data_IF_164784444587
#
_entry.id   IF_164784444587
#
_cell.length_a   1.000
_cell.length_b   1.000
_cell.length_c   1.000
_cell.angle_alpha   90.00
_cell.angle_beta   90.00
_cell.angle_gamma   90.00
#
_symmetry.space_group_name_H-M   'P 1'
#
loop_
_entity.id
_entity.type
_entity.pdbx_description
1 polymer ?
#
# COMPACT_ATOMS: atom_id res chain seq x y z
N UNK A 1 0.75 -16.09 -48.03
CA UNK A 1 2.15 -15.36 -47.63
C UNK A 1 2.14 -14.32 -46.62
N UNK A 2 2.60 -14.76 -45.92
CA UNK A 2 3.27 -13.42 -44.74
C UNK A 2 2.15 -12.45 -44.12
N UNK A 3 2.49 -12.30 -42.73
CA UNK A 3 3.32 -12.26 -42.35
C UNK A 3 3.01 -12.56 -40.58
N UNK A 4 3.77 -13.62 -39.86
CA UNK A 4 4.08 -13.35 -38.32
C UNK A 4 4.33 -12.25 -37.97
N UNK A 5 3.86 -11.70 -37.09
CA UNK A 5 4.48 -10.56 -36.76
C UNK A 5 5.13 -11.06 -34.97
N UNK A 6 6.14 -11.59 -34.65
CA UNK A 6 6.04 -12.03 -33.30
C UNK A 6 6.43 -10.70 -32.62
N UNK A 7 6.08 -10.78 -31.69
CA UNK A 7 6.49 -10.04 -30.64
C UNK A 7 7.84 -10.30 -29.88
N UNK A 8 8.41 -9.11 -29.47
CA UNK A 8 9.78 -9.24 -28.81
C UNK A 8 9.46 -9.45 -27.59
N UNK A 9 9.15 -10.60 -27.16
CA UNK A 9 9.51 -11.25 -26.10
C UNK A 9 10.96 -11.31 -25.45
N UNK A 10 11.67 -10.96 -23.91
CA UNK A 10 13.00 -11.12 -24.39
C UNK A 10 14.05 -10.19 -24.79
N UNK A 11 13.69 -8.99 -23.60
CA UNK A 11 14.73 -8.13 -23.42
C UNK A 11 14.77 -7.07 -21.96
N UNK A 12 14.82 -7.66 -21.31
CA UNK A 12 15.11 -7.08 -20.11
C UNK A 12 15.94 -7.87 -19.34
N UNK A 13 17.11 -8.36 -20.06
CA UNK A 13 18.32 -8.61 -18.75
C UNK A 13 18.23 -7.35 -17.36
N UNK A 14 17.67 -7.39 -16.40
CA UNK A 14 17.73 -7.14 -15.08
C UNK A 14 19.04 -6.89 -15.06
N UNK A 15 20.18 -5.74 -15.18
CA UNK A 15 21.32 -6.02 -15.18
C UNK A 15 21.67 -5.88 -13.77
N UNK A 16 21.86 -7.10 -12.99
CA UNK A 16 22.29 -7.33 -11.39
C UNK A 16 23.59 -6.60 -11.76
N UNK A 17 23.05 -5.67 -10.34
CA UNK A 17 24.74 -4.36 -10.06
C UNK A 17 25.54 -5.68 -9.31
N UNK A 18 26.54 -6.28 -10.13
CA UNK A 18 27.61 -7.14 -9.36
C UNK A 18 28.55 -7.21 -8.79
N UNK A 19 28.79 -5.72 -8.31
CA UNK A 19 29.63 -5.45 -7.64
C UNK A 19 29.13 -5.51 -6.13
N UNK A 20 27.76 -5.82 -5.96
CA UNK A 20 27.64 -6.08 -4.07
C UNK A 20 27.94 -7.09 -3.79
N UNK A 21 27.54 -8.56 -5.05
CA UNK A 21 27.62 -9.36 -4.63
C UNK A 21 29.46 -10.56 -5.06
N UNK A 22 30.17 -9.34 -5.73
CA UNK A 22 31.55 -9.66 -5.70
C UNK A 22 31.90 -9.73 -4.24
N UNK A 23 32.17 -8.59 -3.30
CA UNK A 23 32.41 -8.61 -1.75
C UNK A 23 31.89 -9.64 -1.29
N UNK A 24 30.93 -10.23 -1.61
CA UNK A 24 30.37 -11.14 -0.97
C UNK A 24 30.76 -12.88 -0.83
N UNK A 25 31.45 -12.83 -2.58
CA UNK A 25 31.85 -14.39 -2.65
C UNK A 25 32.78 -14.15 -2.85
N UNK A 26 33.62 -13.42 -2.27
CA UNK A 26 35.21 -14.00 -1.83
C UNK A 26 35.05 -14.36 -0.49
N UNK A 27 33.78 -14.37 0.21
CA UNK A 27 33.76 -14.39 1.88
C UNK A 27 32.89 -16.46 1.57
N UNK A 28 32.81 -16.54 0.35
CA UNK A 28 31.96 -17.89 0.16
C UNK A 28 33.16 -18.73 -0.31
N UNK A 29 33.64 -18.98 -0.68
CA UNK A 29 35.13 -20.14 -1.07
C UNK A 29 35.81 -20.33 0.30
N UNK A 30 35.72 -20.17 1.46
CA UNK A 30 35.71 -21.05 2.37
C UNK A 30 34.84 -21.57 3.20
N UNK A 31 33.53 -21.55 3.38
CA UNK A 31 32.93 -22.44 3.53
C UNK A 31 32.65 -23.65 3.24
N UNK A 32 32.07 -24.46 4.06
CA UNK A 32 31.94 -25.94 4.22
C UNK A 32 30.88 -26.20 2.85
N UNK A 33 29.95 -25.57 2.04
CA UNK A 33 29.24 -25.45 1.32
C UNK A 33 28.74 -24.41 0.37
N UNK A 34 29.78 -24.13 -0.29
CA UNK A 34 30.15 -22.27 -1.02
C UNK A 34 28.97 -22.62 -2.10
N UNK A 35 29.08 -23.95 -2.66
CA UNK A 35 27.50 -23.76 -3.83
C UNK A 35 26.10 -23.80 -3.15
N UNK A 36 25.65 -23.95 -2.01
CA UNK A 36 24.66 -23.76 -1.48
C UNK A 36 24.61 -22.50 -0.79
N UNK A 37 25.62 -22.29 -0.09
CA UNK A 37 26.00 -20.22 0.13
C UNK A 37 25.73 -19.18 -0.80
N UNK A 38 26.53 -19.12 -2.48
CA UNK A 38 26.51 -19.07 -3.64
C UNK A 38 24.37 -18.38 -3.57
N UNK A 39 23.79 -19.92 -2.99
CA UNK A 39 22.04 -20.08 -4.07
C UNK A 39 21.63 -19.05 -2.65
N UNK A 40 21.68 -18.76 -1.39
CA UNK A 40 21.24 -18.06 -0.44
C UNK A 40 21.64 -16.57 -0.62
N UNK A 41 22.60 -16.46 -1.03
CA UNK A 41 22.93 -15.25 -1.62
C UNK A 41 22.35 -14.43 -2.94
N UNK A 42 22.31 -15.32 -3.89
CA UNK A 42 21.21 -14.99 -5.14
C UNK A 42 19.71 -15.27 -4.33
N UNK A 43 19.10 -16.16 -3.67
CA UNK A 43 18.35 -15.77 -3.41
C UNK A 43 17.68 -14.43 -2.60
N UNK A 44 18.76 -14.47 -1.69
CA UNK A 44 18.67 -12.88 -0.81
C UNK A 44 18.28 -11.13 -1.04
N UNK A 45 19.66 -11.48 -2.38
CA UNK A 45 19.34 -10.75 -3.75
C UNK A 45 17.84 -10.41 -4.03
N UNK A 46 17.33 -11.34 -4.73
CA UNK A 46 16.18 -11.48 -5.51
C UNK A 46 15.00 -11.44 -4.57
N UNK A 47 14.85 -11.70 -3.22
CA UNK A 47 13.99 -11.09 -2.36
C UNK A 47 13.67 -9.87 -2.42
N UNK A 48 15.45 -9.33 -2.15
CA UNK A 48 15.01 -7.82 -1.40
C UNK A 48 14.78 -7.42 -2.59
N UNK A 49 15.06 -7.70 -4.03
CA UNK A 49 14.84 -7.11 -5.30
C UNK A 49 13.09 -7.20 -5.77
N UNK A 50 12.31 -8.08 -5.52
CA UNK A 50 10.90 -8.56 -5.38
C UNK A 50 10.16 -7.74 -4.62
N UNK A 51 10.80 -7.56 -3.10
CA UNK A 51 10.47 -6.73 -2.26
C UNK A 51 10.33 -5.11 -3.04
N UNK A 52 11.89 -4.70 -3.29
CA UNK A 52 11.51 -3.41 -3.76
C UNK A 52 11.39 -2.73 -5.04
N UNK A 53 11.33 -3.37 -6.18
CA UNK A 53 11.07 -3.45 -7.63
C UNK A 53 9.88 -3.60 -7.53
N UNK A 54 8.58 -4.41 -7.13
CA UNK A 54 7.25 -4.85 -6.88
C UNK A 54 6.34 -3.39 -6.78
N UNK A 55 5.23 -2.89 -7.51
CA UNK A 55 4.68 -2.04 -6.97
C UNK A 55 3.70 -2.61 -5.70
N UNK A 56 3.33 -1.86 -5.31
CA UNK A 56 2.54 -2.12 -3.72
C UNK A 56 1.14 -2.15 -4.15
N UNK A 57 0.22 -3.34 -3.45
CA UNK A 57 -0.59 -3.40 -3.45
C UNK A 57 -1.70 -2.79 -2.95
N UNK A 58 -2.95 -2.25 -2.90
CA UNK A 58 -3.59 -2.20 -2.22
C UNK A 58 -5.00 -3.18 -2.20
N UNK A 59 -4.90 -3.58 -0.72
CA UNK A 59 -6.21 -4.69 -0.65
C UNK A 59 -7.38 -3.74 0.10
N UNK A 60 -8.50 -4.74 0.09
CA UNK A 60 -9.45 -4.02 0.53
C UNK A 60 -9.74 -5.18 1.23
N UNK A 61 -9.99 -4.84 2.59
CA UNK A 61 -10.97 -6.00 3.87
C UNK A 61 -11.98 -5.35 4.38
N UNK A 62 -13.13 -6.68 4.15
CA UNK A 62 -14.63 -6.53 4.60
C UNK A 62 -14.69 -8.25 4.84
N UNK A 63 -16.39 -7.94 5.56
CA UNK A 63 -16.64 -8.96 6.27
C UNK A 63 -16.67 -10.27 5.61
N UNK A 64 -16.59 -11.09 5.84
CA UNK A 64 -17.10 -12.44 5.02
C UNK A 64 -18.55 -12.55 5.61
N UNK A 65 -19.27 -12.93 3.55
CA UNK A 65 -20.32 -12.23 3.52
C UNK A 65 -20.92 -14.02 3.58
N UNK A 66 -20.24 -15.20 4.08
CA UNK A 66 -20.98 -15.99 4.79
C UNK A 66 -21.36 -15.81 6.74
N UNK A 67 -22.44 -16.47 6.09
CA UNK A 67 -23.55 -16.44 7.49
C UNK A 67 -22.87 -16.62 8.68
N UNK A 68 -21.96 -17.68 8.95
CA UNK A 68 -21.66 -18.53 9.99
C UNK A 68 -20.07 -17.52 10.30
N UNK A 69 -19.78 -16.58 9.38
CA UNK A 69 -18.07 -16.19 9.24
C UNK A 69 -18.08 -14.44 10.41
N UNK A 70 -19.06 -14.42 11.42
CA UNK A 70 -19.36 -13.04 11.90
C UNK A 70 -17.96 -12.92 12.45
N UNK A 71 -17.72 -12.19 12.19
CA UNK A 71 -15.83 -11.25 12.67
C UNK A 71 -14.80 -11.78 11.54
N UNK A 72 -14.78 -12.94 10.74
CA UNK A 72 -13.56 -13.30 9.80
C UNK A 72 -13.50 -12.05 9.15
N UNK A 73 -11.90 -11.68 8.57
CA UNK A 73 -11.96 -11.03 7.63
C UNK A 73 -11.50 -11.82 6.23
N UNK A 74 -12.18 -10.73 5.04
CA UNK A 74 -11.91 -11.25 3.90
C UNK A 74 -11.23 -10.04 3.29
N UNK A 75 -9.78 -10.46 2.36
CA UNK A 75 -9.03 -9.45 1.86
C UNK A 75 -9.44 -9.50 0.35
N UNK A 76 -9.78 -8.69 -0.10
CA UNK A 76 -9.50 -8.60 -1.55
C UNK A 76 -8.69 -7.76 -2.09
N UNK A 77 -8.18 -8.49 -3.74
CA UNK A 77 -6.89 -8.40 -4.13
C UNK A 77 -7.89 -7.45 -5.39
N UNK A 78 -7.83 -5.77 -5.54
CA UNK A 78 -8.73 -5.00 -6.47
C UNK A 78 -7.79 -4.72 -7.73
N UNK A 79 -6.45 -5.66 -7.96
CA UNK A 79 -5.82 -5.56 -9.20
C UNK A 79 -6.44 -5.99 -10.43
N UNK A 80 -6.26 -5.04 -11.41
CA UNK A 80 -6.65 -5.74 -13.01
C UNK A 80 -5.63 -6.56 -13.63
N UNK A 81 -6.10 -8.16 -13.05
CA UNK A 81 -4.88 -8.76 -13.60
C UNK A 81 -5.17 -9.43 -15.17
N UNK A 82 -6.42 -8.84 -15.55
CA UNK A 82 -6.88 -9.41 -17.01
C UNK A 82 -5.84 -8.06 -17.90
N UNK A 83 -6.02 -6.93 -17.65
CA UNK A 83 -5.18 -5.87 -18.15
C UNK A 83 -3.54 -5.54 -17.64
N UNK A 84 -3.62 -5.92 -16.64
CA UNK A 84 -1.88 -6.09 -16.55
C UNK A 84 -0.95 -7.38 -16.59
N UNK A 85 -2.30 -8.69 -16.61
CA UNK A 85 -0.95 -9.72 -17.39
C UNK A 85 0.20 -10.34 -16.45
N UNK A 86 1.23 -10.35 -16.93
CA UNK A 86 2.91 -10.71 -15.96
C UNK A 86 3.55 -9.59 -15.24
N UNK A 87 3.20 -7.90 -15.82
CA UNK A 87 3.36 -7.17 -14.76
C UNK A 87 2.28 -7.09 -13.60
N UNK A 88 1.08 -7.21 -13.35
CA UNK A 88 0.72 -7.80 -12.04
C UNK A 88 1.45 -7.78 -11.12
N UNK A 89 1.59 -7.36 -10.06
CA UNK A 89 2.50 -7.30 -8.51
C UNK A 89 2.15 -8.08 -8.03
N UNK A 90 1.75 -9.09 -7.87
CA UNK A 90 1.40 -10.62 -7.32
C UNK A 90 2.74 -11.43 -8.22
N UNK A 91 1.89 -11.73 -9.71
CA UNK A 91 2.84 -12.34 -10.71
C UNK A 91 4.07 -11.79 -10.74
N UNK A 92 4.49 -10.28 -10.65
CA UNK A 92 5.73 -10.26 -10.55
C UNK A 92 7.00 -10.21 -9.55
N UNK A 93 6.04 -10.35 -8.28
CA UNK A 93 6.98 -10.76 -6.84
C UNK A 93 7.11 -12.53 -7.57
N UNK A 94 6.23 -13.09 -7.49
CA UNK A 94 7.13 -14.78 -8.11
C UNK A 94 7.41 -14.74 -8.99
N UNK A 95 7.47 -13.83 -9.91
CA UNK A 95 8.66 -14.18 -11.01
C UNK A 95 10.22 -13.64 -10.94
N UNK A 96 10.05 -12.90 -9.94
CA UNK A 96 11.30 -12.26 -9.65
C UNK A 96 12.04 -13.71 -8.40
N UNK A 97 11.42 -14.11 -7.53
CA UNK A 97 12.11 -15.13 -7.01
C UNK A 97 11.87 -16.47 -7.57
N UNK A 98 10.75 -16.67 -8.16
CA UNK A 98 10.37 -17.48 -9.05
C UNK A 98 10.53 -18.76 -8.55
N UNK A 99 11.33 -19.94 -9.26
CA UNK A 99 11.63 -21.72 -9.00
C UNK A 99 12.58 -21.52 -8.25
N UNK A 100 13.55 -20.73 -7.45
CA UNK A 100 14.55 -20.45 -6.65
C UNK A 100 13.74 -20.66 -5.17
N UNK A 101 12.48 -20.56 -5.14
CA UNK A 101 11.44 -20.61 -3.93
C UNK A 101 11.11 -22.40 -3.95
N UNK A 102 11.10 -22.90 -4.88
CA UNK A 102 11.07 -24.31 -4.59
C UNK A 102 12.16 -25.30 -4.73
N UNK A 103 13.43 -24.87 -4.64
CA UNK A 103 14.47 -25.60 -4.53
C UNK A 103 15.35 -26.26 -3.20
N UNK A 104 14.78 -24.53 -1.89
CA UNK A 104 15.14 -25.18 -0.74
C UNK A 104 14.21 -24.95 0.28
N UNK A 105 13.83 -25.85 1.42
CA UNK A 105 13.04 -25.06 2.44
C UNK A 105 13.31 -24.16 3.32
N UNK A 106 14.58 -23.58 3.81
CA UNK A 106 14.92 -22.25 4.31
C UNK A 106 14.71 -21.80 3.22
N UNK A 107 14.73 -21.25 1.79
CA UNK A 107 14.87 -20.31 0.83
C UNK A 107 12.66 -20.05 1.00
N UNK A 108 12.26 -21.31 1.35
CA UNK A 108 10.73 -20.96 1.14
C UNK A 108 9.95 -20.27 2.77
N UNK A 109 10.92 -20.56 3.69
CA UNK A 109 10.70 -19.54 5.04
C UNK A 109 10.82 -18.42 4.71
N UNK A 110 12.06 -18.18 4.35
CA UNK A 110 12.24 -17.13 3.93
C UNK A 110 11.49 -16.25 2.90
N UNK A 111 10.90 -16.63 2.06
CA UNK A 111 10.01 -16.17 1.21
C UNK A 111 8.63 -15.71 1.80
N UNK A 112 8.29 -16.59 2.83
CA UNK A 112 6.87 -16.78 3.89
C UNK A 112 7.11 -15.52 4.93
N UNK A 113 8.51 -15.11 5.18
CA UNK A 113 8.60 -14.19 6.34
C UNK A 113 8.38 -12.84 5.86
N UNK A 114 8.73 -12.45 4.70
CA UNK A 114 8.65 -11.27 3.61
C UNK A 114 7.53 -10.73 2.67
N UNK A 115 6.69 -12.15 2.28
CA UNK A 115 5.26 -12.14 1.66
C UNK A 115 4.78 -12.98 2.03
N UNK A 116 3.34 -12.80 2.84
CA UNK A 116 2.84 -13.32 3.65
C UNK A 116 1.85 -14.12 2.84
N UNK A 117 1.53 -15.39 3.22
CA UNK A 117 0.93 -16.08 2.39
C UNK A 117 -0.98 -15.52 2.77
N UNK A 118 -2.07 -15.70 1.97
CA UNK A 118 -3.29 -15.22 2.68
C UNK A 118 -4.53 -15.48 1.59
N UNK A 119 -5.56 -16.09 1.95
CA UNK A 119 -6.67 -16.24 0.98
C UNK A 119 -7.24 -15.05 1.20
N UNK A 120 -7.30 -14.85 -0.69
CA UNK A 120 -8.14 -13.16 -0.84
C UNK A 120 -9.39 -13.76 -2.18
N UNK A 121 -9.74 -12.98 -2.32
CA UNK A 121 -11.15 -12.93 -3.60
C UNK A 121 -10.54 -12.00 -4.29
N UNK A 122 -10.07 -12.75 -5.22
CA UNK A 122 -9.64 -11.97 -6.89
C UNK A 122 -10.97 -11.20 -7.11
N UNK A 123 -11.14 -10.70 -7.79
CA UNK A 123 -12.17 -9.91 -8.71
C UNK A 123 -11.57 -9.80 -10.04
N UNK A 124 -11.77 -10.72 -10.94
CA UNK A 124 -11.31 -10.79 -12.47
C UNK A 124 -12.52 -10.14 -13.44
N UNK A 125 -13.41 -8.87 -13.94
CA UNK A 125 -14.01 -8.78 -14.85
C UNK A 125 -15.54 -8.84 -13.48
N UNK A 126 -16.54 -9.14 -14.38
CA UNK A 126 -17.72 -9.31 -14.27
C UNK A 126 -17.91 -10.98 -13.58
N UNK A 127 -17.10 -11.76 -13.75
CA UNK A 127 -16.86 -13.01 -12.87
C UNK A 127 -17.22 -12.80 -11.55
N UNK A 128 -17.36 -14.24 -10.81
CA UNK A 128 -17.79 -14.51 -9.56
C UNK A 128 -16.40 -14.61 -9.11
N UNK A 129 -16.20 -13.53 -7.68
CA UNK A 129 -15.22 -13.47 -7.20
C UNK A 129 -14.67 -14.92 -6.66
N UNK A 130 -12.94 -15.57 -7.24
CA UNK A 130 -12.82 -16.80 -7.03
C UNK A 130 -11.53 -16.81 -5.83
N UNK A 131 -11.40 -16.95 -4.99
CA UNK A 131 -10.23 -17.73 -3.57
C UNK A 131 -9.14 -17.57 -4.31
N UNK A 132 -8.16 -16.96 -4.21
CA UNK A 132 -6.86 -17.94 -4.32
C UNK A 132 -5.93 -17.35 -2.91
N UNK A 133 -5.06 -17.92 -3.20
CA UNK A 133 -3.73 -17.75 -2.03
C UNK A 133 -3.25 -16.25 -2.85
N UNK A 134 -3.13 -15.10 -2.08
CA UNK A 134 -1.86 -13.76 -2.78
C UNK A 134 -1.18 -13.71 -1.80
N UNK A 135 0.20 -12.68 -1.41
CA UNK A 135 1.19 -12.75 -1.12
C UNK A 135 1.39 -11.07 -0.51
N UNK A 136 1.14 -10.94 0.65
CA UNK A 136 1.08 -9.88 1.12
C UNK A 136 2.42 -9.35 1.61
N UNK A 137 2.81 -8.05 1.11
CA UNK A 137 4.69 -7.46 1.17
C UNK A 137 4.08 -6.39 2.48
N UNK A 138 4.56 -6.56 3.57
CA UNK A 138 3.66 -6.00 4.68
C UNK A 138 4.66 -4.78 4.57
N UNK A 139 5.57 -4.59 4.38
CA UNK A 139 6.00 -3.43 4.17
C UNK A 139 6.19 -2.42 3.23
N UNK A 140 5.38 -2.67 2.08
CA UNK A 140 4.80 -1.63 1.06
C UNK A 140 3.80 -2.18 0.87
N UNK A 141 2.58 -2.60 0.75
CA UNK A 141 1.26 -3.10 0.90
C UNK A 141 0.50 -2.12 1.55
N UNK A 142 -0.76 -2.02 1.10
CA UNK A 142 -1.76 -0.95 1.25
C UNK A 142 -2.79 -1.58 2.17
N UNK A 143 -3.72 -1.55 3.31
CA UNK A 143 -4.96 -2.12 3.34
C UNK A 143 -6.02 -0.63 3.45
N UNK A 144 -7.45 -0.81 2.42
CA UNK A 144 -8.19 0.25 3.25
C UNK A 144 -8.96 -0.85 3.54
N UNK A 145 -9.60 -0.61 4.76
CA UNK A 145 -10.25 -1.44 6.17
C UNK A 145 -11.32 -0.57 6.14
N UNK A 146 -12.43 -1.21 6.54
CA UNK A 146 -14.08 -0.80 6.69
C UNK A 146 -15.12 -0.68 5.18
N UNK A 147 -14.81 -1.28 4.39
CA UNK A 147 -15.12 -1.66 3.38
C UNK A 147 -16.04 -2.70 3.39
N UNK A 148 -17.29 -1.81 2.81
CA UNK A 148 -18.75 -2.62 2.65
C UNK A 148 -19.77 -1.65 3.25
N UNK A 149 -20.99 -2.60 3.01
CA UNK A 149 -22.22 -1.66 3.35
C UNK A 149 -21.99 -1.10 5.38
N UNK A 150 -22.33 -0.78 5.64
CA UNK A 150 -22.87 0.62 7.22
C UNK A 150 -22.42 -0.69 7.96
N UNK A 151 -23.72 -1.78 7.84
CA UNK A 151 -24.17 -3.06 8.71
C UNK A 151 -22.63 -3.19 9.24
N UNK A 152 -21.93 -3.87 8.19
CA UNK A 152 -20.90 -4.75 8.51
C UNK A 152 -19.31 -3.82 9.45
N UNK A 153 -19.77 -2.54 9.68
CA UNK A 153 -18.88 -1.64 10.29
C UNK A 153 -18.27 -2.39 11.35
N UNK A 154 -19.70 -2.80 12.51
CA UNK A 154 -19.66 -2.88 13.87
C UNK A 154 -18.57 -4.28 13.86
N UNK A 155 -18.90 -5.31 13.12
CA UNK A 155 -18.20 -6.22 12.96
C UNK A 155 -17.09 -6.53 12.79
N UNK A 156 -16.46 -5.74 11.53
CA UNK A 156 -15.04 -5.12 11.25
C UNK A 156 -14.32 -4.95 12.25
N UNK A 157 -14.74 -4.18 12.93
CA UNK A 157 -14.25 -3.32 14.35
C UNK A 157 -14.10 -4.35 14.81
N UNK A 158 -15.16 -5.55 15.64
CA UNK A 158 -14.75 -6.36 16.71
C UNK A 158 -13.70 -7.18 15.96
N UNK A 159 -13.67 -7.61 14.61
CA UNK A 159 -12.31 -8.33 13.89
C UNK A 159 -11.13 -7.99 14.23
N UNK A 160 -11.22 -6.59 14.26
CA UNK A 160 -9.76 -5.67 14.53
C UNK A 160 -9.64 -5.71 16.19
N UNK A 161 -10.22 -5.34 17.05
CA UNK A 161 -10.13 -5.37 18.53
C UNK A 161 -9.64 -6.19 19.19
N UNK A 162 -10.29 -7.64 18.83
CA UNK A 162 -10.62 -9.30 19.10
C UNK A 162 -10.57 -10.03 18.17
N UNK A 163 -8.94 -9.97 17.35
CA UNK A 163 -8.84 -10.98 16.15
C UNK A 163 -8.88 -12.63 16.53
N UNK A 164 -9.90 -13.22 16.09
CA UNK A 164 -9.44 -14.87 16.18
C UNK A 164 -8.27 -15.13 15.49
N UNK A 165 -8.30 -16.36 16.13
CA UNK A 165 -6.88 -16.78 15.75
C UNK A 165 -6.62 -17.21 14.74
N UNK A 166 -7.77 -17.33 13.40
CA UNK A 166 -8.37 -17.39 12.05
C UNK A 166 -7.31 -16.10 11.28
N UNK A 167 -7.98 -14.71 11.45
CA UNK A 167 -7.46 -13.46 11.58
C UNK A 167 -6.05 -13.10 11.93
N UNK A 168 -5.56 -13.46 13.29
CA UNK A 168 -4.25 -13.19 13.49
C UNK A 168 -3.07 -12.48 12.23
N UNK A 169 -2.92 -13.49 11.42
CA UNK A 169 -2.02 -13.85 10.37
C UNK A 169 -2.33 -12.39 9.46
N UNK A 170 -3.49 -12.15 9.22
CA UNK A 170 -3.77 -10.89 8.13
C UNK A 170 -3.53 -9.83 9.12
N UNK A 171 -4.18 -9.93 10.33
CA UNK A 171 -3.81 -8.64 11.28
C UNK A 171 -2.71 -8.05 11.77
N UNK A 172 -1.67 -9.01 11.77
CA UNK A 172 0.04 -9.08 12.08
C UNK A 172 0.72 -8.49 10.79
N UNK A 173 -0.18 -8.58 9.45
CA UNK A 173 0.11 -8.47 8.19
C UNK A 173 0.28 -6.81 7.81
N UNK A 174 -1.07 -6.49 8.54
CA UNK A 174 -0.81 -4.83 8.10
C UNK A 174 -0.05 -3.93 8.88
N UNK A 175 0.86 -3.31 8.05
CA UNK A 175 1.40 -2.18 8.47
C UNK A 175 1.04 -1.19 8.23
N UNK A 176 0.45 -0.89 6.93
CA UNK A 176 0.54 0.68 6.35
C UNK A 176 -0.92 0.64 5.90
N UNK A 177 -2.37 1.53 6.49
CA UNK A 177 -3.77 1.30 6.34
C UNK A 177 -3.89 2.47 5.43
N UNK A 178 -4.77 2.33 4.33
CA UNK A 178 -5.13 3.95 3.53
C UNK A 178 -6.54 4.21 4.22
N UNK A 179 -6.86 5.23 4.41
CA UNK A 179 -8.29 5.99 4.91
C UNK A 179 -8.53 7.16 3.78
N UNK A 180 -9.61 7.52 3.19
CA UNK A 180 -10.17 8.04 2.46
C UNK A 180 -10.19 9.39 3.84
N UNK A 181 -9.84 10.72 3.65
CA UNK A 181 -10.13 12.07 4.44
C UNK A 181 -11.78 12.23 4.79
N UNK A 182 -12.28 12.57 4.24
CA UNK A 182 -13.97 12.49 3.70
C UNK A 182 -14.59 11.24 4.44
N UNK A 183 -13.81 9.95 4.63
CA UNK A 183 -14.32 8.53 5.41
C UNK A 183 -13.77 9.09 6.87
N UNK A 184 -12.91 9.37 7.23
CA UNK A 184 -12.75 9.71 8.70
C UNK A 184 -13.61 10.07 9.33
N UNK A 185 -14.19 10.92 9.20
CA UNK A 185 -15.46 11.57 10.20
C UNK A 185 -17.30 11.73 9.90
N UNK A 186 -17.25 11.21 8.50
CA UNK A 186 -18.67 10.86 7.79
C UNK A 186 -19.56 9.83 8.73
N UNK A 187 -18.78 8.69 9.12
CA UNK A 187 -19.14 7.40 9.70
C UNK A 187 -18.69 7.29 11.48
N UNK A 188 -18.59 8.24 12.29
CA UNK A 188 -18.29 8.45 13.74
C UNK A 188 -16.69 7.85 13.81
N UNK A 189 -15.69 7.67 13.01
CA UNK A 189 -14.95 6.92 13.46
C UNK A 189 -13.43 7.36 14.24
N UNK A 190 -13.64 8.33 15.49
CA UNK A 190 -13.44 8.57 17.08
C UNK A 190 -13.04 7.27 17.18
N UNK A 191 -13.90 6.08 17.34
CA UNK A 191 -13.94 4.69 17.73
C UNK A 191 -13.15 3.61 16.71
N UNK A 192 -13.61 3.68 15.81
CA UNK A 192 -13.07 2.95 14.52
C UNK A 192 -11.62 3.04 14.19
N UNK A 193 -11.17 4.12 14.31
CA UNK A 193 -9.66 5.30 13.82
C UNK A 193 -8.87 4.33 14.99
N UNK A 194 -9.43 4.41 16.53
CA UNK A 194 -8.76 3.40 17.29
C UNK A 194 -8.41 2.07 17.28
N UNK A 195 -9.87 1.30 16.25
CA UNK A 195 -9.36 -0.02 16.40
C UNK A 195 -7.98 -0.24 15.30
N UNK A 196 -7.83 0.86 14.23
CA UNK A 196 -6.56 0.70 13.41
C UNK A 196 -5.49 0.95 14.44
N UNK A 197 -5.55 1.59 14.94
CA UNK A 197 -4.16 1.64 15.79
C UNK A 197 -4.00 1.02 16.87
N UNK A 198 -4.78 -0.29 17.07
CA UNK A 198 -4.81 -1.31 18.30
C UNK A 198 -4.31 -2.60 17.15
N UNK A 199 -3.97 -2.58 15.89
CA UNK A 199 -3.53 -3.55 15.18
C UNK A 199 -1.58 -3.39 15.52
N UNK A 200 -1.18 -4.81 15.63
CA UNK A 200 0.18 -4.91 16.31
C UNK A 200 1.27 -4.36 15.76
N UNK A 201 1.25 -4.69 14.41
CA UNK A 201 2.34 -4.29 13.83
C UNK A 201 2.30 -3.03 13.17
N UNK A 202 1.48 -2.35 12.76
CA UNK A 202 0.63 -0.85 12.31
C UNK A 202 2.06 -0.01 12.38
N UNK A 203 2.61 0.30 11.31
CA UNK A 203 3.76 1.14 11.36
C UNK A 203 3.46 3.14 10.66
N UNK A 204 2.17 2.63 10.06
CA UNK A 204 1.78 4.08 9.27
C UNK A 204 0.09 3.79 9.01
N UNK A 205 -0.58 5.19 9.14
CA UNK A 205 -1.58 5.65 8.26
C UNK A 205 -1.58 6.72 6.96
N UNK A 206 -2.00 6.20 5.85
CA UNK A 206 -1.81 7.42 4.94
C UNK A 206 -3.44 7.94 4.60
N UNK A 207 -3.91 8.94 4.66
CA UNK A 207 -5.05 9.92 4.48
C UNK A 207 -5.07 10.42 2.93
N UNK A 208 -5.77 10.44 2.34
CA UNK A 208 -5.85 11.41 1.09
C UNK A 208 -5.64 13.14 1.56
N UNK A 209 -5.54 13.66 0.87
CA UNK A 209 -5.57 14.91 0.93
C UNK A 209 -6.16 15.86 0.47
N UNK A 210 -7.63 15.07 -0.28
CA UNK A 210 -8.50 15.63 -1.25
C UNK A 210 -8.38 16.51 -1.98
N UNK A 211 -8.67 17.74 -2.43
CA UNK A 211 -8.23 18.63 -3.61
C UNK A 211 -6.90 18.93 -3.81
N UNK A 212 -5.94 19.00 -4.70
CA UNK A 212 -4.45 19.18 -4.51
C UNK A 212 -4.78 20.86 -5.60
N UNK A 213 -3.93 21.93 -5.52
CA UNK A 213 -4.21 22.75 -6.13
C UNK A 213 -2.82 23.28 -6.67
N UNK A 214 -2.38 22.77 -8.21
CA UNK A 214 -1.15 23.20 -8.49
C UNK A 214 -1.46 24.31 -9.25
N UNK A 215 -0.57 25.33 -8.35
CA UNK A 215 -0.80 26.75 -8.27
C UNK A 215 0.91 27.13 -9.14
N UNK A 216 0.70 27.99 -10.41
CA UNK A 216 1.83 28.67 -10.62
C UNK A 216 2.71 29.59 -10.27
N UNK A 217 3.57 28.83 -8.92
CA UNK A 217 3.96 29.59 -7.66
C UNK A 217 5.37 29.75 -8.11
N UNK A 218 5.70 31.30 -8.20
CA UNK A 218 6.95 31.57 -8.80
C UNK A 218 8.37 30.85 -7.97
N UNK A 219 9.49 30.44 -8.30
CA UNK A 219 10.75 29.73 -7.41
C UNK A 219 10.96 30.44 -6.30
N UNK A 220 11.15 31.64 -5.63
CA UNK A 220 10.87 32.75 -5.16
C UNK A 220 10.13 32.88 -4.12
N UNK A 221 8.67 32.19 -4.23
CA UNK A 221 7.65 31.73 -3.51
C UNK A 221 7.68 30.40 -3.04
N UNK A 222 7.85 29.38 -3.65
CA UNK A 222 8.51 27.78 -3.39
C UNK A 222 8.77 27.20 -1.97
N UNK A 223 8.58 26.64 -1.37
CA UNK A 223 8.83 25.79 0.01
C UNK A 223 10.07 25.59 -0.42
N UNK A 224 11.09 24.60 0.87
CA UNK A 224 11.69 23.78 1.12
C UNK A 224 11.22 22.61 1.70
N UNK A 225 11.54 21.87 0.73
CA UNK A 225 10.61 20.58 0.54
C UNK A 225 11.14 19.77 2.28
N UNK A 226 12.97 20.10 2.87
CA UNK A 226 13.28 19.29 3.63
C UNK A 226 12.65 19.73 4.98
N UNK A 227 12.22 21.19 5.04
CA UNK A 227 11.45 21.48 5.94
C UNK A 227 10.37 21.18 6.79
N UNK A 228 9.44 20.84 8.02
CA UNK A 228 8.70 20.98 8.64
C UNK A 228 7.57 22.48 8.20
N UNK A 229 6.72 22.44 8.02
CA UNK A 229 6.24 23.44 7.13
C UNK A 229 4.53 23.72 7.83
N UNK A 230 3.78 24.79 8.40
CA UNK A 230 2.94 25.18 8.37
C UNK A 230 1.77 24.52 6.97
N UNK A 231 0.97 23.84 7.37
CA UNK A 231 -0.34 23.55 6.40
C UNK A 231 -0.58 24.37 5.30
N UNK A 232 -0.47 24.47 3.97
CA UNK A 232 -0.68 25.08 3.00
C UNK A 232 -1.61 25.10 2.64
N UNK A 233 -2.59 25.99 2.70
CA UNK A 233 -4.05 26.49 2.78
C UNK A 233 -4.61 26.44 1.03
N UNK A 234 -2.95 27.40 0.37
CA UNK A 234 -3.24 27.15 -0.96
C UNK A 234 -3.22 25.90 -2.17
N UNK A 235 -2.07 25.04 -1.17
CA UNK A 235 -1.95 23.68 -2.13
C UNK A 235 -2.81 22.49 -1.65
N UNK A 236 -3.29 22.33 -0.32
CA UNK A 236 -4.53 21.42 0.25
C UNK A 236 -5.22 22.22 0.93
N UNK A 237 -6.30 23.12 0.57
CA UNK A 237 -7.15 23.13 0.87
C UNK A 237 -8.34 22.32 1.78
N UNK A 238 -8.72 21.26 1.25
CA UNK A 238 -9.20 20.01 1.91
C UNK A 238 -8.84 19.66 3.19
N UNK A 239 -7.21 19.36 3.44
CA UNK A 239 -6.57 19.16 4.79
C UNK A 239 -6.84 19.80 5.84
N UNK A 240 -6.57 21.47 5.58
CA UNK A 240 -6.81 22.33 6.37
C UNK A 240 -8.19 22.41 7.00
N UNK A 241 -9.36 22.47 6.11
CA UNK A 241 -10.77 22.39 6.17
C UNK A 241 -10.66 21.12 7.53
N UNK A 242 -10.10 19.99 6.79
CA UNK A 242 -9.77 18.92 7.84
C UNK A 242 -9.49 19.00 9.33
N UNK A 243 -8.29 19.95 9.55
CA UNK A 243 -7.64 19.74 10.79
C UNK A 243 -8.56 21.23 11.29
N UNK A 244 -9.00 22.06 10.83
CA UNK A 244 -9.90 22.80 11.60
C UNK A 244 -10.91 22.48 12.05
N UNK A 245 -11.44 21.42 11.41
CA UNK A 245 -12.97 20.72 11.68
C UNK A 245 -12.67 19.39 12.88
N UNK A 246 -11.93 18.88 12.90
CA UNK A 246 -11.24 17.98 13.57
C UNK A 246 -10.10 17.68 14.45
N UNK A 247 -9.69 18.92 14.61
CA UNK A 247 -8.42 19.49 15.44
C UNK A 247 -8.59 18.76 16.90
N UNK A 248 -10.19 18.68 17.96
CA UNK A 248 -10.13 18.45 18.96
C UNK A 248 -10.15 16.52 19.08
N UNK A 249 -10.96 16.03 18.26
CA UNK A 249 -11.12 14.47 17.96
C UNK A 249 -9.68 13.92 17.46
N UNK A 250 -8.92 14.60 16.91
CA UNK A 250 -7.61 13.78 16.78
C UNK A 250 -6.56 14.16 17.82
N UNK A 251 -7.05 14.80 18.95
CA UNK A 251 -5.71 14.97 19.98
C UNK A 251 -5.68 13.70 20.89
N UNK A 252 -6.96 12.96 21.04
CA UNK A 252 -6.23 11.38 21.57
C UNK A 252 -5.57 10.47 20.53
N UNK A 253 -5.82 10.43 19.04
CA UNK A 253 -5.51 9.79 18.22
C UNK A 253 -4.30 10.27 18.16
N UNK A 254 -3.21 11.53 17.68
CA UNK A 254 -2.24 12.01 17.75
C UNK A 254 -1.21 11.17 18.74
N UNK A 255 -2.01 11.57 20.29
CA UNK A 255 -1.21 11.25 21.19
C UNK A 255 -0.69 9.64 20.76
N UNK A 256 -2.03 8.37 20.58
CA UNK A 256 -1.66 7.49 19.89
C UNK A 256 -0.61 7.10 18.87
N UNK A 257 -0.46 7.98 17.96
CA UNK A 257 0.15 7.67 16.99
C UNK A 257 1.62 8.20 17.63
N UNK A 258 2.34 9.09 18.25
CA UNK A 258 3.28 9.21 18.64
C UNK A 258 3.44 7.97 19.87
N UNK A 259 2.84 7.76 20.65
CA UNK A 259 3.08 6.49 21.41
C UNK A 259 3.41 5.05 20.91
N UNK A 260 3.03 4.84 19.89
CA UNK A 260 3.11 3.66 19.21
C UNK A 260 4.05 4.09 17.64
N UNK A 261 4.84 5.27 17.93
CA UNK A 261 5.82 5.24 16.59
C UNK A 261 5.18 5.13 14.98
N UNK A 262 3.71 5.31 14.83
CA UNK A 262 3.03 4.88 14.15
C UNK A 262 2.98 6.45 13.16
N UNK A 263 3.33 6.80 11.89
CA UNK A 263 3.40 7.79 10.99
C UNK A 263 1.88 8.12 10.55
N UNK A 264 1.43 9.64 10.15
CA UNK A 264 0.52 9.87 9.64
C UNK A 264 0.94 10.33 8.51
N UNK A 265 0.69 9.85 7.13
CA UNK A 265 0.66 10.11 5.75
C UNK A 265 -0.34 10.93 5.03
N UNK A 266 0.54 11.22 4.00
CA UNK A 266 -0.90 11.86 3.16
C UNK A 266 -0.45 11.73 1.68
N UNK A 267 -1.37 10.88 0.59
CA UNK A 267 -1.70 10.73 -0.57
C UNK A 267 -2.03 11.29 -1.43
N UNK A 268 -2.27 11.69 -2.86
CA UNK A 268 -2.80 12.08 -3.59
C UNK A 268 -3.48 10.78 -4.31
N UNK A 269 -5.37 11.63 -4.23
CA UNK A 269 -6.35 10.89 -4.72
C UNK A 269 -5.99 10.52 -6.34
N UNK A 270 -6.28 9.52 -6.50
CA UNK A 270 -6.34 9.19 -8.34
C UNK A 270 -4.77 8.79 -8.42
N UNK A 271 -3.71 8.96 -7.72
CA UNK A 271 -2.47 8.66 -7.85
C UNK A 271 -1.96 7.81 -7.39
N UNK A 272 -2.51 6.64 -7.68
CA UNK A 272 -1.80 4.94 -6.92
C UNK A 272 -1.15 4.90 -5.69
N UNK A 273 0.12 4.77 -5.44
CA UNK A 273 1.06 4.58 -4.08
C UNK A 273 1.84 5.99 -3.90
N UNK A 274 1.60 6.92 -4.29
CA UNK A 274 2.34 8.18 -4.02
C UNK A 274 1.91 8.82 -2.96
N UNK A 275 2.56 8.50 -1.85
CA UNK A 275 2.81 9.09 -0.69
C UNK A 275 3.53 11.04 -0.87
N UNK A 276 2.86 11.77 -0.63
CA UNK A 276 3.47 13.00 -0.83
C UNK A 276 4.29 14.00 0.60
N UNK A 277 3.62 13.61 1.77
CA UNK A 277 3.84 14.52 2.87
C UNK A 277 3.69 13.44 4.25
N UNK A 278 4.43 13.37 5.19
CA UNK A 278 4.14 13.16 6.33
C UNK A 278 3.35 15.00 7.14
N UNK A 279 2.47 14.10 8.36
CA UNK A 279 1.88 15.30 9.08
C UNK A 279 2.65 15.11 10.94
N UNK A 280 2.70 15.74 11.07
CA UNK A 280 3.67 15.72 12.35
C UNK A 280 2.80 17.10 13.53
N UNK A 281 2.27 16.40 14.63
CA UNK A 281 2.02 16.90 15.20
C UNK A 281 3.32 17.93 16.46
N UNK A 282 3.03 19.17 16.52
CA UNK A 282 4.37 19.25 17.29
C UNK A 282 3.97 19.51 18.94
N UNK A 283 5.22 19.86 19.97
CA UNK A 283 4.08 20.53 21.33
C UNK A 283 3.49 21.22 21.38
N UNK A 284 3.16 22.38 20.42
CA UNK A 284 2.64 23.44 21.16
C UNK A 284 1.38 22.69 20.24
N UNK A 285 0.68 21.78 19.85
CA UNK A 285 -0.82 21.22 19.40
C UNK A 285 -0.86 21.78 17.77
N UNK A 286 0.24 22.43 17.01
CA UNK A 286 0.19 22.75 15.71
C UNK A 286 0.28 21.24 14.62
N UNK A 287 0.02 21.50 14.23
CA UNK A 287 0.31 20.23 12.91
C UNK A 287 1.15 20.77 11.83
N UNK A 288 2.31 20.38 11.40
CA UNK A 288 2.94 20.38 10.02
C UNK A 288 3.26 19.46 9.33
N UNK A 289 3.26 20.06 8.20
CA UNK A 289 3.63 18.80 7.12
C UNK A 289 5.11 19.05 6.05
N UNK A 290 5.49 18.05 6.29
CA UNK A 290 7.46 17.35 5.80
C UNK A 290 7.15 16.90 4.59
N UNK A 291 7.50 16.87 3.27
CA UNK A 291 7.38 16.11 2.13
C UNK A 291 8.35 15.09 2.50
N UNK A 292 7.86 14.33 1.77
CA UNK A 292 8.70 12.81 1.64
C UNK A 292 9.89 12.74 0.30
N UNK A 293 9.42 13.57 -0.63
CA UNK A 293 9.86 13.64 -1.88
C UNK A 293 11.22 14.98 -1.73
N UNK A 294 12.25 15.12 -1.27
CA UNK A 294 12.95 16.66 -1.49
C UNK A 294 12.97 16.89 -2.30
N UNK A 295 12.77 16.38 -4.01
CA UNK A 295 12.75 16.63 -5.34
C UNK A 295 11.52 16.78 -5.58
N UNK A 296 10.45 17.47 -4.58
CA UNK A 296 9.16 17.37 -4.89
C UNK A 296 9.19 18.33 -6.46
N UNK A 297 8.12 18.15 -7.43
CA UNK A 297 7.88 18.78 -8.72
C UNK A 297 6.34 19.02 -8.13
N UNK A 298 5.97 19.74 -7.09
CA UNK A 298 4.92 19.91 -6.86
C UNK A 298 4.26 21.27 -7.55
N UNK A 299 4.84 22.02 -8.07
CA UNK A 299 5.21 23.30 -9.00
C UNK A 299 5.54 23.15 -10.08
N UNK A 300 5.44 22.21 -10.94
CA UNK A 300 6.08 21.70 -11.99
C UNK A 300 4.68 21.06 -12.58
N UNK A 301 3.64 21.71 -13.86
CA UNK A 301 2.70 21.31 -13.89
C UNK A 301 2.65 19.99 -14.91
N UNK A 302 4.39 19.58 -15.53
CA UNK A 302 4.71 18.47 -16.01
C UNK A 302 5.35 17.46 -15.49
N UNK A 303 6.02 17.81 -14.58
CA UNK A 303 6.59 16.88 -13.25
C UNK A 303 5.55 16.50 -12.09
N UNK A 304 4.60 17.29 -11.76
CA UNK A 304 3.86 17.36 -10.55
C UNK A 304 3.85 14.90 -10.05
N UNK A 305 4.43 15.13 -8.68
CA UNK A 305 4.19 13.53 -8.90
C UNK A 305 2.56 13.14 -8.84
N UNK A 306 1.73 13.92 -8.64
CA UNK A 306 -0.08 13.40 -8.98
C UNK A 306 0.27 13.35 -10.48
N UNK A 307 0.25 14.67 -11.45
CA UNK A 307 0.04 14.09 -12.64
C UNK A 307 1.07 13.29 -13.30
N UNK A 308 2.42 13.07 -12.78
CA UNK A 308 3.05 11.70 -13.51
C UNK A 308 2.21 10.13 -12.82
N UNK A 309 1.91 10.18 -11.79
CA UNK A 309 1.29 8.90 -11.15
C UNK A 309 0.10 9.11 -11.86
N UNK A 310 -1.01 9.92 -12.26
CA UNK A 310 -1.81 9.90 -12.79
C UNK A 310 -1.72 9.53 -14.33
N UNK A 311 -0.77 10.37 -15.15
CA UNK A 311 -0.33 9.75 -16.47
C UNK A 311 0.06 8.67 -15.58
N UNK A 312 1.05 7.49 -15.62
CA UNK A 312 1.43 6.20 -14.96
C UNK A 312 0.17 5.67 -15.15
N UNK A 313 -0.72 5.64 -14.51
CA UNK A 313 -2.06 5.05 -14.08
C UNK A 313 -3.10 5.32 -15.29
N UNK A 314 -3.32 6.39 -15.83
CA UNK A 314 -3.83 6.09 -17.12
C UNK A 314 -2.84 4.95 -18.23
N UNK A 315 -2.19 3.78 -17.67
CA UNK A 315 -1.26 3.26 -18.35
C UNK A 315 -1.42 1.89 -17.42
N UNK A 316 -2.28 1.96 -16.84
CA UNK A 316 -2.74 0.76 -15.68
C UNK A 316 -3.43 1.11 -14.46
N UNK A 317 -4.88 1.29 -15.21
CA UNK A 317 -6.01 1.60 -14.64
C UNK A 317 -6.44 0.58 -13.49
N UNK A 318 -6.16 1.35 -11.82
CA UNK A 318 -7.69 0.99 -11.05
C UNK A 318 -8.31 2.25 -11.53
N UNK A 319 -9.48 1.70 -12.14
CA UNK A 319 -11.04 2.49 -12.04
C UNK A 319 -10.49 2.55 -10.76
N UNK A 320 -10.40 3.79 -9.75
CA UNK A 320 -10.87 4.23 -8.75
C UNK A 320 -12.24 4.12 -8.96
N UNK A 321 -13.25 3.73 -8.48
CA UNK A 321 -14.49 2.99 -7.79
C UNK A 321 -14.85 4.32 -7.60
N UNK A 322 -15.54 5.36 -8.07
CA UNK A 322 -16.19 6.78 -7.80
C UNK A 322 -16.52 6.44 -6.50
N UNK A 323 -16.49 7.85 -5.91
CA UNK A 323 -17.05 7.86 -4.93
C UNK A 323 -18.30 7.38 -4.23
N UNK A 324 -19.62 7.23 -5.53
CA UNK A 324 -21.14 6.57 -5.19
C UNK A 324 -20.65 5.14 -5.10
N UNK A 325 -19.13 4.42 -5.96
CA UNK A 325 -19.82 3.03 -5.93
C UNK A 325 -18.47 2.42 -4.28
N UNK A 326 -17.78 3.71 -3.92
CA UNK A 326 -17.23 3.04 -2.55
C UNK A 326 -18.60 3.21 -1.11
N UNK A 327 -19.81 3.93 -1.76
CA UNK A 327 -20.76 4.37 -1.00
C UNK A 327 -22.34 3.47 -1.18
N UNK A 328 -21.68 2.47 -2.87
CA UNK A 328 -22.87 1.43 -3.15
C UNK A 328 -22.28 0.40 -2.55
N UNK A 329 -20.95 0.18 -1.73
CA UNK A 329 -20.85 -1.00 -1.60
C UNK A 329 -20.46 -2.10 -2.00
N UNK A 330 -19.70 -1.60 -3.75
CA UNK A 330 -19.97 -2.56 -4.62
C UNK A 330 -20.74 -3.65 -5.05
N UNK A 331 -22.04 -3.13 -5.29
CA UNK A 331 -23.61 -4.06 -5.56
C UNK A 331 -23.48 -5.33 -5.75
N UNK A 332 -22.77 -6.00 -5.00
CA UNK A 332 -22.80 -7.71 -4.95
C UNK A 332 -24.01 -8.14 -5.48
N UNK A 333 -24.38 -8.32 -6.49
CA UNK A 333 -25.75 -8.87 -6.96
C UNK A 333 -25.60 -10.15 -6.25
N UNK A 334 -26.17 -10.89 -4.91
CA UNK A 334 -26.14 -12.04 -4.74
C UNK A 334 -27.02 -12.89 -5.94
N UNK A 335 -26.51 -13.62 -6.83
CA UNK A 335 -26.87 -14.76 -7.65
C UNK A 335 -26.97 -16.03 -6.71
#
# INVERSE_FOLDING_TARGET
>A
MSASTSTPDAKMASSMNMSSLGNALSVVMDTKDPKHKVFELVFDYLLKEAEQKTDSILYWTSRDPTPDAKSRLTVFDQVDYAALGNRAPQRKRFRIVGILNQIDRRSRIKFKLVFRPWEMIYVEDAEPGFVRVGWICPTRDHFLIFVGERESIPHLYAALMRPRPANCLITHSIQSVRIFITELYRYAYGKDFEAILQLPNLKQVAIDVGVIRILSTPKRKRHQHNSELPLDSRLFPSLIEWERKYRQEMKPVWAKLQQKDIKLVCYAPGAGDVELLELIRKNDGSVRMKFLDPVCHCYDNQRHPVILAMKADNGGQLNMLSRDDLARGGEFRSV
#
